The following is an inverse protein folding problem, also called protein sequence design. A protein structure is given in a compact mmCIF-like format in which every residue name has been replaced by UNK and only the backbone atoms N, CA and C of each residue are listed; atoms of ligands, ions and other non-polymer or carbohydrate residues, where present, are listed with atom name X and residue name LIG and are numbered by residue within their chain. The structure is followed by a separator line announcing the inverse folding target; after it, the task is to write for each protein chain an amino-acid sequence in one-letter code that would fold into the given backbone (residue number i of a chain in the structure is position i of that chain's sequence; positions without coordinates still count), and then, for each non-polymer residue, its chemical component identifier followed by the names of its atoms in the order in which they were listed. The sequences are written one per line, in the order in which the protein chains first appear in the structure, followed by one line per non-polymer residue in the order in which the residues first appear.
data_IF_156763274274
#
_entry.id   IF_156763274274
#
_cell.length_a   1.000
_cell.length_b   1.000
_cell.length_c   1.000
_cell.angle_alpha   90.00
_cell.angle_beta   90.00
_cell.angle_gamma   90.00
#
_symmetry.space_group_name_H-M   'P 1'
#
loop_
_entity.id
_entity.type
_entity.pdbx_description
1 polymer ?
#
# COMPACT_ATOMS: atom_id res chain seq x y z
N UNK A 1 -3.45 9.21 11.22
CA UNK A 1 -3.31 9.73 9.38
C UNK A 1 -4.61 8.84 9.39
N UNK A 2 -5.84 9.26 8.50
CA UNK A 2 -6.99 8.64 7.75
C UNK A 2 -6.36 7.56 6.75
N UNK A 3 -7.46 6.74 6.02
CA UNK A 3 -6.86 5.98 5.32
C UNK A 3 -6.43 6.61 4.19
N UNK A 4 -7.00 7.66 3.32
CA UNK A 4 -6.90 8.23 2.30
C UNK A 4 -5.62 8.88 2.19
N UNK A 5 -5.11 9.40 3.13
CA UNK A 5 -3.46 9.48 3.50
C UNK A 5 -2.90 8.45 3.07
N UNK A 6 -2.99 7.41 4.04
CA UNK A 6 -2.10 6.14 4.01
C UNK A 6 -2.73 5.47 2.46
N UNK A 7 -3.05 5.75 1.78
CA UNK A 7 -2.84 5.09 0.67
C UNK A 7 -2.37 6.07 -0.44
N UNK A 8 -2.51 7.66 -0.32
CA UNK A 8 -1.50 8.41 -1.21
C UNK A 8 -0.02 8.30 -0.89
N UNK A 9 0.89 8.26 0.56
CA UNK A 9 1.95 7.67 0.90
C UNK A 9 1.98 6.22 0.55
N UNK A 10 0.91 5.26 0.31
CA UNK A 10 1.79 3.80 0.18
C UNK A 10 1.95 3.51 -1.87
N UNK A 11 1.05 4.62 -2.30
CA UNK A 11 0.94 5.14 -3.84
C UNK A 11 2.25 5.36 -4.47
N UNK A 12 3.00 6.49 -3.26
CA UNK A 12 3.91 7.31 -3.33
C UNK A 12 4.85 6.59 -3.38
N UNK A 13 5.42 5.50 -2.38
CA UNK A 13 6.11 4.62 -2.20
C UNK A 13 6.70 3.57 -2.84
N UNK A 14 5.45 2.79 -3.49
CA UNK A 14 5.54 1.66 -4.64
C UNK A 14 5.66 2.39 -5.84
N UNK A 15 5.51 3.90 -6.25
CA UNK A 15 6.19 4.05 -7.53
C UNK A 15 7.82 5.02 -7.31
N UNK A 16 8.20 5.18 -6.08
CA UNK A 16 9.50 5.67 -5.58
C UNK A 16 10.64 4.29 -5.37
N UNK A 17 9.89 3.44 -5.33
CA UNK A 17 10.90 1.99 -4.70
C UNK A 17 11.17 1.36 -5.31
N UNK A 18 12.42 1.51 -5.87
CA UNK A 18 13.22 0.42 -6.96
C UNK A 18 13.10 -1.03 -6.56
N UNK A 19 12.56 -1.45 -5.51
CA UNK A 19 12.59 -3.05 -5.04
C UNK A 19 10.90 -3.04 -4.43
N UNK A 20 10.09 -4.17 -4.87
CA UNK A 20 9.11 -4.79 -4.03
C UNK A 20 9.09 -4.36 -2.74
N UNK A 21 7.85 -3.62 -2.14
CA UNK A 21 7.55 -3.65 -1.17
C UNK A 21 6.65 -4.55 -0.69
N UNK A 22 6.90 -5.43 0.59
CA UNK A 22 5.59 -6.53 1.13
C UNK A 22 4.96 -5.60 1.89
N UNK A 23 3.76 -6.29 1.97
CA UNK A 23 2.46 -5.90 2.94
C UNK A 23 3.00 -5.59 4.48
N UNK A 24 3.99 -6.44 4.88
CA UNK A 24 4.21 -6.40 6.37
C UNK A 24 5.39 -4.92 6.11
N UNK A 25 6.28 -5.14 5.71
CA UNK A 25 7.31 -3.65 5.82
C UNK A 25 5.93 -2.37 5.43
N UNK A 26 4.96 -1.94 4.56
CA UNK A 26 4.11 -1.05 4.35
C UNK A 26 2.85 -0.95 5.91
N UNK A 27 2.91 -2.28 6.71
CA UNK A 27 2.33 -1.97 7.60
C UNK A 27 2.86 -1.55 8.70
N UNK A 28 3.89 -2.21 8.62
CA UNK A 28 5.46 -1.58 9.94
C UNK A 28 5.12 0.48 9.74
N UNK A 29 5.56 0.79 8.62
CA UNK A 29 5.69 2.01 8.38
C UNK A 29 4.85 2.61 8.54
N UNK A 30 3.62 2.23 8.41
CA UNK A 30 2.10 3.38 8.93
C UNK A 30 1.50 3.13 9.96
N UNK A 31 2.06 1.84 10.63
CA UNK A 31 1.57 1.74 11.96
C UNK A 31 0.61 0.60 12.21
N UNK A 32 -0.12 -0.16 10.81
CA UNK A 32 -1.39 -0.37 10.90
C UNK A 32 -0.88 -1.86 10.89
N UNK A 33 -2.33 -2.72 10.98
CA UNK A 33 -1.65 -4.49 10.38
C UNK A 33 -1.75 -4.70 9.10
N UNK A 34 -1.26 -5.66 8.34
CA UNK A 34 -1.50 -6.08 7.43
C UNK A 34 -2.51 -6.12 6.67
N UNK A 35 -3.78 -6.62 7.16
CA UNK A 35 -5.38 -6.85 6.44
C UNK A 35 -5.11 -5.37 6.26
N UNK A 36 -4.95 -4.11 6.53
CA UNK A 36 -5.44 -2.75 6.31
C UNK A 36 -4.81 -2.08 5.36
N UNK A 37 -3.60 -2.57 5.08
CA UNK A 37 -2.24 -2.59 4.15
C UNK A 37 -3.42 -2.88 2.63
N UNK A 38 -3.76 -4.76 3.11
CA UNK A 38 -4.58 -5.65 1.91
C UNK A 38 -5.78 -4.61 1.57
N UNK A 39 -6.68 -4.00 2.03
CA UNK A 39 -7.64 -3.46 1.94
C UNK A 39 -7.77 -2.00 1.03
N UNK A 40 -6.61 -1.45 1.46
CA UNK A 40 -6.14 -0.18 0.98
C UNK A 40 -5.56 -0.61 -0.65
N UNK A 41 -4.83 -1.76 -0.44
CA UNK A 41 -4.27 -2.14 -1.50
C UNK A 41 -4.97 -2.46 -2.82
N UNK A 42 -6.58 -3.06 -2.39
CA UNK A 42 -7.90 -3.61 -3.16
C UNK A 42 -8.37 -1.86 -3.80
N UNK A 43 -8.36 -1.07 -2.75
CA UNK A 43 -9.15 0.28 -2.81
C UNK A 43 -8.37 0.75 -4.23
N UNK A 44 -6.83 1.04 -4.01
CA UNK A 44 -5.99 1.52 -4.81
C UNK A 44 -6.24 0.91 -6.36
N UNK A 45 -6.19 -0.45 -6.55
CA UNK A 45 -6.40 -1.40 -7.67
C UNK A 45 -7.78 -0.96 -8.22
N UNK A 46 -9.00 -1.01 -7.51
CA UNK A 46 -9.96 -0.94 -7.65
C UNK A 46 -10.26 0.99 -8.39
N UNK A 47 -9.14 1.38 -7.75
CA UNK A 47 -9.19 3.13 -8.37
C UNK A 47 -8.60 3.47 -9.76
N UNK A 48 -8.21 2.03 -10.41
CA UNK A 48 -7.32 1.79 -11.33
C UNK A 48 -5.68 2.17 -11.53
N UNK A 49 -5.29 1.84 -10.57
CA UNK A 49 -3.80 2.03 -10.07
C UNK A 49 -2.96 0.88 -10.22
N UNK A 50 -2.60 0.25 -11.29
CA UNK A 50 -1.77 -0.78 -11.88
C UNK A 50 -0.64 -1.63 -10.05
N UNK A 51 -1.00 -1.73 -9.25
CA UNK A 51 -0.60 -2.47 -8.10
C UNK A 51 -0.29 -3.85 -8.28
N UNK A 52 0.62 -4.31 -8.78
CA UNK A 52 0.62 -6.15 -8.84
C UNK A 52 1.12 -6.84 -6.97
N UNK A 53 0.12 -7.67 -7.04
CA UNK A 53 0.49 -8.54 -5.63
C UNK A 53 1.14 -9.54 -6.29
N UNK A 54 2.69 -9.32 -5.47
CA UNK A 54 3.20 -11.06 -5.58
C UNK A 54 2.65 -12.37 -4.90
N UNK A 55 2.90 -13.26 -4.96
CA UNK A 55 2.40 -14.97 -4.05
C UNK A 55 3.12 -13.91 -2.65
#
# INVERSE_FOLDING_TARGET
MNSEERRIRIKKQLIESSQPLTGTELAAVHNVSRQVVVQDMAVLRASGIDVQAGP
#
